data_IF_169660278833
#
_entry.id   IF_169660278833
#
_cell.length_a   1.000
_cell.length_b   1.000
_cell.length_c   1.000
_cell.angle_alpha   90.00
_cell.angle_beta   90.00
_cell.angle_gamma   90.00
#
_symmetry.space_group_name_H-M   'P 1'
#
loop_
_entity.id
_entity.type
_entity.pdbx_description
1 polymer ?
2 non-polymer ?
3 non-polymer ?
4 water ?
#
# COMPACT_ATOMS: atom_id res chain seq x y z
N UNK A 4 -18.15 -10.62 -7.34
CA UNK A 4 -17.49 -9.33 -6.95
C UNK A 4 -17.80 -9.01 -5.49
N UNK A 5 -19.07 -9.14 -5.12
CA UNK A 5 -19.45 -9.11 -3.72
C UNK A 5 -18.70 -10.16 -2.85
N UNK A 6 -18.62 -11.39 -3.34
CA UNK A 6 -17.97 -12.45 -2.54
C UNK A 6 -16.49 -12.14 -2.42
N UNK A 7 -15.91 -11.66 -3.51
CA UNK A 7 -14.50 -11.24 -3.49
C UNK A 7 -14.26 -10.09 -2.47
N UNK A 8 -15.12 -9.08 -2.47
CA UNK A 8 -14.97 -8.03 -1.47
C UNK A 8 -15.05 -8.54 -0.04
N UNK A 9 -16.01 -9.41 0.24
CA UNK A 9 -16.16 -9.95 1.58
C UNK A 9 -15.01 -10.86 1.99
N UNK A 10 -14.40 -11.57 1.03
CA UNK A 10 -13.16 -12.34 1.39
C UNK A 10 -12.07 -11.39 1.84
N UNK A 11 -11.96 -10.24 1.17
CA UNK A 11 -10.97 -9.21 1.54
C UNK A 11 -11.31 -8.64 2.94
N UNK A 12 -12.59 -8.37 3.18
CA UNK A 12 -13.03 -7.96 4.53
C UNK A 12 -12.69 -9.00 5.63
N UNK A 13 -12.90 -10.27 5.32
CA UNK A 13 -12.58 -11.37 6.25
C UNK A 13 -11.07 -11.34 6.60
N UNK A 14 -10.23 -11.03 5.63
CA UNK A 14 -8.83 -10.91 5.86
C UNK A 14 -8.51 -9.68 6.73
N UNK A 15 -9.22 -8.57 6.53
CA UNK A 15 -9.03 -7.40 7.38
C UNK A 15 -9.36 -7.80 8.83
N UNK A 16 -10.45 -8.53 9.00
CA UNK A 16 -10.84 -8.99 10.36
C UNK A 16 -9.79 -9.90 11.00
N UNK A 17 -9.25 -10.84 10.22
CA UNK A 17 -8.15 -11.68 10.71
C UNK A 17 -6.98 -10.80 11.17
N UNK A 18 -6.60 -9.81 10.37
CA UNK A 18 -5.54 -8.89 10.77
C UNK A 18 -5.85 -8.14 12.05
N UNK A 19 -7.07 -7.62 12.17
CA UNK A 19 -7.44 -6.92 13.37
C UNK A 19 -7.36 -7.78 14.63
N UNK A 20 -7.59 -9.10 14.46
CA UNK A 20 -7.55 -10.05 15.58
C UNK A 20 -6.17 -10.64 15.85
N UNK A 21 -5.16 -10.25 15.07
CA UNK A 21 -3.87 -10.94 15.03
C UNK A 21 -2.92 -10.42 16.07
N UNK A 22 -1.89 -11.21 16.36
CA UNK A 22 -0.88 -10.83 17.35
C UNK A 22 -0.24 -9.49 17.14
N UNK A 23 0.00 -9.14 15.88
CA UNK A 23 0.66 -7.89 15.51
C UNK A 23 0.03 -6.65 16.15
N UNK A 24 -1.29 -6.67 16.27
CA UNK A 24 -2.04 -5.49 16.72
C UNK A 24 -2.60 -5.67 18.12
N UNK A 25 -2.24 -6.76 18.81
CA UNK A 25 -2.93 -7.09 20.08
C UNK A 25 -2.77 -6.08 21.18
N UNK A 26 -1.62 -5.41 21.21
CA UNK A 26 -1.34 -4.45 22.24
C UNK A 26 -2.36 -3.35 22.32
N UNK A 27 -2.97 -2.99 21.19
CA UNK A 27 -4.04 -2.00 21.19
C UNK A 27 -5.40 -2.58 20.79
N UNK A 28 -5.44 -3.76 20.18
CA UNK A 28 -6.73 -4.29 19.74
C UNK A 28 -7.52 -5.03 20.84
N UNK A 29 -6.82 -5.50 21.87
CA UNK A 29 -7.43 -6.39 22.85
C UNK A 29 -8.78 -5.91 23.49
N UNK A 30 -8.93 -4.60 23.76
CA UNK A 30 -10.21 -4.15 24.31
C UNK A 30 -11.42 -4.39 23.44
N UNK A 31 -11.19 -4.56 22.14
CA UNK A 31 -12.20 -4.71 21.10
C UNK A 31 -12.52 -6.16 20.72
N UNK A 32 -11.89 -7.10 21.40
CA UNK A 32 -12.07 -8.52 21.04
C UNK A 32 -13.48 -9.06 21.40
N UNK A 33 -14.07 -8.59 22.50
CA UNK A 33 -15.32 -9.13 22.98
C UNK A 33 -16.28 -7.98 23.30
N UNK A 34 -17.59 -8.27 23.39
CA UNK A 34 -18.53 -7.22 23.71
C UNK A 34 -18.20 -6.55 25.03
N UNK A 35 -18.47 -5.24 25.08
CA UNK A 35 -18.37 -4.47 26.32
C UNK A 35 -19.30 -5.11 27.37
N UNK A 36 -18.70 -5.48 28.51
CA UNK A 36 -19.42 -6.03 29.65
C UNK A 36 -19.58 -4.91 30.68
N UNK A 37 -20.71 -4.24 30.60
CA UNK A 37 -20.95 -3.04 31.38
C UNK A 37 -20.89 -3.33 32.90
N UNK A 38 -21.45 -4.45 33.32
CA UNK A 38 -21.42 -4.84 34.74
C UNK A 38 -19.99 -5.10 35.24
N UNK A 39 -19.26 -5.91 34.48
CA UNK A 39 -17.90 -6.28 34.86
C UNK A 39 -16.93 -5.10 34.88
N UNK A 40 -17.14 -4.13 33.99
CA UNK A 40 -16.33 -2.89 33.95
C UNK A 40 -16.85 -1.80 34.91
N UNK A 41 -17.98 -2.07 35.55
CA UNK A 41 -18.66 -1.12 36.43
C UNK A 41 -18.91 0.18 35.68
N UNK A 42 -19.36 0.05 34.43
CA UNK A 42 -19.78 1.20 33.61
C UNK A 42 -21.29 1.01 33.38
N UNK A 43 -22.02 1.18 34.46
CA UNK A 43 -23.42 0.76 34.47
C UNK A 43 -24.35 1.56 33.60
N UNK A 44 -23.92 2.72 33.14
CA UNK A 44 -24.71 3.54 32.24
C UNK A 44 -24.34 3.28 30.78
N UNK A 45 -23.48 2.30 30.50
CA UNK A 45 -23.03 2.10 29.11
C UNK A 45 -24.17 1.99 28.12
N UNK A 46 -25.16 1.17 28.47
CA UNK A 46 -26.27 0.92 27.56
C UNK A 46 -27.31 2.04 27.51
N UNK A 47 -27.24 2.97 28.45
CA UNK A 47 -28.02 4.22 28.34
C UNK A 47 -27.44 5.15 27.26
N UNK A 48 -26.12 5.11 27.08
CA UNK A 48 -25.39 6.01 26.21
C UNK A 48 -25.19 5.42 24.80
N UNK A 49 -24.80 4.15 24.77
CA UNK A 49 -24.50 3.44 23.52
C UNK A 49 -25.66 2.53 23.20
N UNK A 50 -26.40 2.86 22.15
CA UNK A 50 -27.61 2.11 21.82
C UNK A 50 -27.37 0.91 20.92
N UNK A 51 -26.23 0.87 20.22
CA UNK A 51 -25.90 -0.24 19.33
C UNK A 51 -24.46 -0.71 19.55
N UNK A 52 -24.26 -1.56 20.57
CA UNK A 52 -22.91 -2.06 20.85
C UNK A 52 -22.35 -2.89 19.68
N UNK A 53 -21.03 -2.89 19.56
CA UNK A 53 -20.37 -3.71 18.55
C UNK A 53 -18.95 -4.03 19.02
N UNK A 54 -18.41 -5.14 18.57
CA UNK A 54 -17.07 -5.57 18.91
C UNK A 54 -16.63 -6.59 17.86
N UNK A 55 -15.35 -6.94 17.88
CA UNK A 55 -14.82 -7.79 16.80
C UNK A 55 -15.37 -9.20 16.77
N UNK A 56 -15.68 -9.77 17.94
CA UNK A 56 -16.29 -11.12 17.98
C UNK A 56 -17.67 -11.12 17.34
N UNK A 57 -18.41 -10.02 17.45
CA UNK A 57 -19.73 -9.91 16.80
C UNK A 57 -19.59 -9.76 15.28
N UNK A 58 -18.63 -8.95 14.85
CA UNK A 58 -18.33 -8.83 13.44
C UNK A 58 -17.96 -10.22 12.85
N UNK A 59 -17.17 -10.98 13.60
CA UNK A 59 -16.77 -12.34 13.19
C UNK A 59 -18.00 -13.25 13.09
N UNK A 60 -18.87 -13.20 14.09
CA UNK A 60 -20.08 -14.04 14.05
C UNK A 60 -20.94 -13.71 12.84
N UNK A 61 -21.11 -12.41 12.58
CA UNK A 61 -21.90 -11.94 11.45
C UNK A 61 -21.29 -12.33 10.11
N UNK A 62 -19.97 -12.20 9.98
CA UNK A 62 -19.25 -12.61 8.77
C UNK A 62 -19.45 -14.10 8.51
N UNK A 63 -19.21 -14.91 9.54
CA UNK A 63 -19.36 -16.38 9.47
C UNK A 63 -20.80 -16.77 9.16
N UNK A 64 -21.75 -16.03 9.69
CA UNK A 64 -23.18 -16.21 9.37
C UNK A 64 -23.70 -15.60 8.06
N UNK A 65 -22.80 -15.06 7.22
CA UNK A 65 -23.17 -14.40 5.95
C UNK A 65 -24.20 -13.30 6.14
N UNK A 66 -24.11 -12.58 7.26
CA UNK A 66 -25.05 -11.54 7.55
C UNK A 66 -24.77 -10.21 6.83
N UNK A 67 -23.56 -10.00 6.32
CA UNK A 67 -23.25 -8.75 5.60
C UNK A 67 -23.56 -8.88 4.10
N UNK A 68 -24.47 -8.03 3.57
CA UNK A 68 -24.81 -8.15 2.16
C UNK A 68 -23.65 -7.65 1.29
N UNK A 69 -22.76 -6.86 1.88
CA UNK A 69 -21.66 -6.26 1.14
C UNK A 69 -20.58 -5.69 2.05
N UNK A 70 -19.48 -5.21 1.46
CA UNK A 70 -18.36 -4.63 2.22
C UNK A 70 -18.72 -3.40 3.02
N UNK A 71 -19.63 -2.61 2.48
CA UNK A 71 -20.12 -1.42 3.15
C UNK A 71 -20.78 -1.74 4.50
N UNK A 72 -21.53 -2.84 4.58
CA UNK A 72 -22.13 -3.27 5.82
C UNK A 72 -21.10 -3.65 6.89
N UNK A 73 -20.06 -4.34 6.45
CA UNK A 73 -18.92 -4.72 7.29
C UNK A 73 -18.27 -3.46 7.85
N UNK A 74 -17.95 -2.53 6.95
CA UNK A 74 -17.26 -1.32 7.39
C UNK A 74 -18.12 -0.49 8.37
N UNK A 75 -19.43 -0.47 8.16
CA UNK A 75 -20.32 0.28 9.05
C UNK A 75 -20.25 -0.27 10.51
N UNK A 76 -20.19 -1.59 10.65
CA UNK A 76 -20.11 -2.23 11.97
C UNK A 76 -18.74 -1.94 12.61
N UNK A 77 -17.67 -2.04 11.83
CA UNK A 77 -16.37 -1.75 12.39
C UNK A 77 -16.28 -0.28 12.85
N UNK A 78 -16.78 0.66 12.03
CA UNK A 78 -16.76 2.06 12.40
C UNK A 78 -17.65 2.34 13.60
N UNK A 79 -18.77 1.62 13.68
CA UNK A 79 -19.67 1.67 14.84
C UNK A 79 -18.91 1.35 16.12
N UNK A 80 -18.16 0.26 16.09
CA UNK A 80 -17.31 -0.13 17.21
C UNK A 80 -16.37 1.00 17.69
N UNK A 81 -15.69 1.64 16.74
CA UNK A 81 -14.79 2.71 17.10
C UNK A 81 -15.60 3.95 17.57
N UNK A 82 -16.68 4.29 16.86
CA UNK A 82 -17.50 5.46 17.24
C UNK A 82 -18.09 5.33 18.63
N UNK A 83 -18.51 4.11 18.98
CA UNK A 83 -19.01 3.87 20.34
C UNK A 83 -17.95 4.23 21.38
N UNK A 84 -16.70 3.89 21.09
CA UNK A 84 -15.61 4.11 22.04
C UNK A 84 -15.34 5.63 22.20
N UNK A 85 -15.31 6.32 21.08
CA UNK A 85 -15.10 7.76 21.07
C UNK A 85 -16.27 8.47 21.76
N UNK A 86 -17.49 7.97 21.55
CA UNK A 86 -18.68 8.62 22.15
C UNK A 86 -18.72 8.49 23.66
N UNK A 87 -18.51 7.27 24.13
CA UNK A 87 -18.61 6.96 25.56
C UNK A 87 -17.49 7.57 26.40
N UNK A 88 -16.25 7.53 25.92
CA UNK A 88 -15.11 7.83 26.76
C UNK A 88 -14.69 9.28 26.61
N UNK A 89 -14.20 9.91 27.70
CA UNK A 89 -13.43 11.14 27.52
C UNK A 89 -12.29 11.00 26.50
N UNK A 90 -11.94 12.08 25.81
CA UNK A 90 -11.00 11.87 24.72
C UNK A 90 -9.56 11.57 25.15
N UNK A 91 -9.19 11.78 26.42
CA UNK A 91 -7.82 11.51 26.85
C UNK A 91 -7.61 10.09 27.41
N UNK A 92 -8.64 9.26 27.39
CA UNK A 92 -8.51 7.89 27.92
C UNK A 92 -7.61 7.05 27.04
N UNK A 93 -6.87 6.13 27.69
CA UNK A 93 -5.98 5.25 26.95
C UNK A 93 -6.75 4.43 25.89
N UNK A 94 -7.94 3.94 26.22
CA UNK A 94 -8.72 3.11 25.28
C UNK A 94 -9.07 3.87 23.99
N UNK A 95 -9.24 5.20 24.07
CA UNK A 95 -9.47 6.00 22.85
C UNK A 95 -8.24 6.00 21.94
N UNK A 96 -7.05 6.14 22.52
CA UNK A 96 -5.82 6.11 21.75
C UNK A 96 -5.65 4.73 21.09
N UNK A 97 -6.07 3.68 21.81
CA UNK A 97 -5.98 2.30 21.30
C UNK A 97 -6.96 2.14 20.14
N UNK A 98 -8.18 2.62 20.30
CA UNK A 98 -9.17 2.59 19.19
C UNK A 98 -8.64 3.28 17.94
N UNK A 99 -8.04 4.45 18.14
CA UNK A 99 -7.48 5.21 17.02
C UNK A 99 -6.41 4.45 16.29
N UNK A 100 -5.52 3.80 17.04
CA UNK A 100 -4.42 3.02 16.41
C UNK A 100 -4.99 1.84 15.58
N UNK A 101 -6.00 1.18 16.13
CA UNK A 101 -6.64 0.10 15.38
C UNK A 101 -7.43 0.62 14.19
N UNK A 102 -8.08 1.78 14.37
CA UNK A 102 -8.83 2.37 13.25
C UNK A 102 -7.90 2.81 12.12
N UNK A 103 -6.68 3.26 12.44
CA UNK A 103 -5.68 3.55 11.38
C UNK A 103 -5.42 2.33 10.50
N UNK A 104 -5.32 1.15 11.15
CA UNK A 104 -5.15 -0.08 10.40
C UNK A 104 -6.36 -0.37 9.56
N UNK A 105 -7.54 -0.34 10.18
CA UNK A 105 -8.77 -0.64 9.46
C UNK A 105 -8.96 0.26 8.23
N UNK A 106 -8.87 1.57 8.40
CA UNK A 106 -9.16 2.50 7.31
C UNK A 106 -8.20 2.30 6.16
N UNK A 107 -6.94 2.04 6.46
CA UNK A 107 -5.95 1.83 5.40
C UNK A 107 -6.24 0.55 4.64
N UNK A 108 -6.48 -0.57 5.36
CA UNK A 108 -6.73 -1.83 4.70
C UNK A 108 -8.02 -1.75 3.88
N UNK A 109 -9.05 -1.12 4.44
CA UNK A 109 -10.32 -1.04 3.73
C UNK A 109 -10.20 -0.24 2.44
N UNK A 110 -9.45 0.87 2.52
CA UNK A 110 -9.22 1.71 1.33
C UNK A 110 -8.44 1.00 0.24
N UNK A 111 -7.56 0.09 0.63
CA UNK A 111 -6.76 -0.66 -0.32
C UNK A 111 -7.45 -1.89 -0.89
N UNK A 112 -8.73 -2.11 -0.59
CA UNK A 112 -9.50 -3.21 -1.19
C UNK A 112 -9.48 -3.09 -2.71
N UNK A 113 -9.04 -4.15 -3.41
CA UNK A 113 -9.06 -4.08 -4.85
C UNK A 113 -10.46 -3.95 -5.43
N UNK B 4 -2.48 8.31 -26.41
CA UNK B 4 -3.07 7.79 -25.14
C UNK B 4 -2.33 6.54 -24.63
N UNK B 5 -2.12 6.46 -23.32
CA UNK B 5 -1.52 5.29 -22.67
C UNK B 5 -2.60 4.32 -22.19
N UNK B 6 -2.28 3.03 -22.19
CA UNK B 6 -3.15 2.04 -21.58
C UNK B 6 -3.28 2.37 -20.11
N UNK B 7 -4.23 1.74 -19.46
CA UNK B 7 -4.41 1.92 -18.03
C UNK B 7 -3.11 1.59 -17.27
N UNK B 8 -2.48 0.47 -17.63
CA UNK B 8 -1.22 0.10 -16.98
C UNK B 8 -0.11 1.11 -17.18
N UNK B 9 0.03 1.62 -18.40
CA UNK B 9 1.07 2.58 -18.68
C UNK B 9 0.83 3.95 -18.04
N UNK B 10 -0.43 4.33 -17.88
CA UNK B 10 -0.76 5.55 -17.09
C UNK B 10 -0.25 5.41 -15.66
N UNK B 11 -0.39 4.20 -15.10
CA UNK B 11 0.14 3.91 -13.76
C UNK B 11 1.66 3.94 -13.78
N UNK B 12 2.28 3.32 -14.78
CA UNK B 12 3.74 3.42 -14.95
C UNK B 12 4.24 4.88 -15.06
N UNK B 13 3.50 5.71 -15.79
CA UNK B 13 3.87 7.16 -15.91
C UNK B 13 3.87 7.83 -14.52
N UNK B 14 2.94 7.47 -13.65
CA UNK B 14 2.91 7.99 -12.29
C UNK B 14 4.10 7.46 -11.49
N UNK B 15 4.51 6.21 -11.74
CA UNK B 15 5.72 5.72 -11.02
C UNK B 15 6.92 6.55 -11.46
N UNK B 16 7.04 6.80 -12.76
CA UNK B 16 8.15 7.63 -13.30
C UNK B 16 8.11 9.02 -12.69
N UNK B 17 6.94 9.63 -12.66
CA UNK B 17 6.82 10.95 -12.00
C UNK B 17 7.32 10.90 -10.56
N UNK B 18 6.89 9.89 -9.79
CA UNK B 18 7.37 9.73 -8.43
C UNK B 18 8.88 9.55 -8.36
N UNK B 19 9.44 8.72 -9.23
CA UNK B 19 10.89 8.52 -9.22
C UNK B 19 11.65 9.82 -9.50
N UNK B 20 11.05 10.72 -10.28
CA UNK B 20 11.69 12.00 -10.61
C UNK B 20 11.41 13.11 -9.61
N UNK B 21 10.64 12.82 -8.57
CA UNK B 21 10.06 13.88 -7.72
C UNK B 21 11.02 14.28 -6.61
N UNK B 22 10.78 15.46 -6.01
CA UNK B 22 11.65 15.97 -4.93
C UNK B 22 11.82 15.01 -3.79
N UNK B 23 10.76 14.28 -3.44
CA UNK B 23 10.80 13.37 -2.30
C UNK B 23 12.00 12.40 -2.31
N UNK B 24 12.34 11.94 -3.50
CA UNK B 24 13.36 10.89 -3.67
C UNK B 24 14.65 11.44 -4.24
N UNK B 25 14.74 12.77 -4.39
CA UNK B 25 15.91 13.35 -5.09
C UNK B 25 17.26 13.05 -4.45
N UNK B 26 17.30 12.92 -3.12
CA UNK B 26 18.55 12.72 -2.43
C UNK B 26 19.24 11.46 -2.88
N UNK B 27 18.49 10.44 -3.32
CA UNK B 27 19.10 9.22 -3.86
C UNK B 27 18.85 9.02 -5.36
N UNK B 28 17.82 9.66 -5.91
CA UNK B 28 17.49 9.44 -7.28
C UNK B 28 18.34 10.22 -8.27
N UNK B 29 18.99 11.32 -7.83
CA UNK B 29 19.64 12.20 -8.75
C UNK B 29 20.70 11.59 -9.74
N UNK B 30 21.49 10.59 -9.33
CA UNK B 30 22.44 9.95 -10.26
C UNK B 30 21.79 9.28 -11.45
N UNK B 31 20.48 9.02 -11.36
CA UNK B 31 19.72 8.29 -12.37
C UNK B 31 18.92 9.20 -13.30
N UNK B 32 19.05 10.50 -13.10
CA UNK B 32 18.22 11.43 -13.89
C UNK B 32 18.65 11.53 -15.38
N UNK B 33 19.94 11.40 -15.66
CA UNK B 33 20.44 11.58 -17.02
C UNK B 33 21.39 10.45 -17.39
N UNK B 34 21.65 10.25 -18.70
CA UNK B 34 22.52 9.17 -19.07
C UNK B 34 23.91 9.32 -18.48
N UNK B 35 24.52 8.19 -18.12
CA UNK B 35 25.91 8.15 -17.70
C UNK B 35 26.79 8.73 -18.81
N UNK B 36 27.54 9.77 -18.47
CA UNK B 36 28.50 10.39 -19.38
C UNK B 36 29.87 9.86 -18.97
N UNK B 37 30.32 8.84 -19.67
CA UNK B 37 31.56 8.16 -19.34
C UNK B 37 32.78 9.09 -19.32
N UNK B 38 32.88 9.96 -20.32
CA UNK B 38 33.99 10.90 -20.39
C UNK B 38 34.01 11.88 -19.20
N UNK B 39 32.85 12.47 -18.94
CA UNK B 39 32.75 13.50 -17.91
C UNK B 39 32.97 12.93 -16.52
N UNK B 40 32.55 11.69 -16.31
CA UNK B 40 32.76 10.97 -15.05
C UNK B 40 34.11 10.28 -14.97
N UNK B 41 34.88 10.36 -16.05
CA UNK B 41 36.20 9.69 -16.15
C UNK B 41 36.10 8.19 -15.83
N UNK B 42 35.01 7.59 -16.32
CA UNK B 42 34.76 6.15 -16.24
C UNK B 42 34.88 5.64 -17.67
N UNK B 43 36.11 5.68 -18.17
CA UNK B 43 36.31 5.47 -19.59
C UNK B 43 36.03 4.09 -20.11
N UNK B 44 35.94 3.11 -19.22
CA UNK B 44 35.60 1.76 -19.63
C UNK B 44 34.10 1.46 -19.50
N UNK B 45 33.28 2.47 -19.23
CA UNK B 45 31.89 2.20 -18.89
C UNK B 45 31.21 1.43 -19.99
N UNK B 46 31.41 1.86 -21.24
CA UNK B 46 30.73 1.21 -22.36
C UNK B 46 31.37 -0.11 -22.80
N UNK B 47 32.55 -0.43 -22.28
CA UNK B 47 33.09 -1.79 -22.42
C UNK B 47 32.36 -2.80 -21.54
N UNK B 48 31.88 -2.33 -20.39
CA UNK B 48 31.26 -3.17 -19.35
C UNK B 48 29.73 -3.19 -19.52
N UNK B 49 29.13 -2.02 -19.72
CA UNK B 49 27.69 -1.86 -19.86
C UNK B 49 27.30 -1.70 -21.32
N UNK B 50 26.67 -2.72 -21.90
CA UNK B 50 26.33 -2.70 -23.32
C UNK B 50 25.01 -2.02 -23.65
N UNK B 51 24.12 -1.89 -22.65
CA UNK B 51 22.80 -1.26 -22.86
C UNK B 51 22.51 -0.25 -21.76
N UNK B 52 23.04 0.96 -21.92
CA UNK B 52 22.81 2.00 -20.90
C UNK B 52 21.34 2.39 -20.78
N UNK B 53 20.94 2.85 -19.59
CA UNK B 53 19.58 3.31 -19.38
C UNK B 53 19.57 4.31 -18.22
N UNK B 54 18.62 5.24 -18.27
CA UNK B 54 18.47 6.23 -17.23
C UNK B 54 17.03 6.79 -17.30
N UNK B 55 16.64 7.56 -16.29
CA UNK B 55 15.24 7.96 -16.19
C UNK B 55 14.81 8.94 -17.27
N UNK B 56 15.72 9.79 -17.75
CA UNK B 56 15.37 10.67 -18.88
C UNK B 56 15.07 9.89 -20.16
N UNK B 57 15.74 8.74 -20.36
CA UNK B 57 15.49 7.90 -21.54
C UNK B 57 14.15 7.17 -21.41
N UNK B 58 13.86 6.64 -20.21
CA UNK B 58 12.57 6.07 -19.92
C UNK B 58 11.47 7.12 -20.17
N UNK B 59 11.68 8.36 -19.76
CA UNK B 59 10.68 9.42 -20.02
C UNK B 59 10.51 9.68 -21.53
N UNK B 60 11.62 9.80 -22.25
CA UNK B 60 11.56 9.97 -23.71
C UNK B 60 10.76 8.85 -24.37
N UNK B 61 11.04 7.60 -23.97
CA UNK B 61 10.36 6.44 -24.53
C UNK B 61 8.88 6.41 -24.21
N UNK B 62 8.52 6.75 -22.97
CA UNK B 62 7.14 6.81 -22.52
C UNK B 62 6.38 7.83 -23.37
N UNK B 63 6.95 9.04 -23.45
CA UNK B 63 6.39 10.14 -24.25
C UNK B 63 6.24 9.79 -25.72
N UNK B 64 7.23 9.08 -26.26
CA UNK B 64 7.16 8.58 -27.65
C UNK B 64 6.29 7.35 -27.86
N UNK B 65 5.59 6.89 -26.81
CA UNK B 65 4.77 5.68 -26.86
C UNK B 65 5.54 4.47 -27.35
N UNK B 66 6.80 4.35 -26.93
CA UNK B 66 7.61 3.23 -27.32
C UNK B 66 7.38 1.96 -26.50
N UNK B 67 6.70 2.04 -25.35
CA UNK B 67 6.48 0.82 -24.55
C UNK B 67 5.15 0.16 -24.96
N UNK B 68 5.17 -1.12 -25.40
CA UNK B 68 3.88 -1.73 -25.76
C UNK B 68 3.10 -2.17 -24.54
N UNK B 69 3.79 -2.32 -23.40
CA UNK B 69 3.13 -2.76 -22.19
C UNK B 69 3.97 -2.40 -20.97
N UNK B 70 3.41 -2.62 -19.78
CA UNK B 70 4.11 -2.33 -18.51
C UNK B 70 5.39 -3.12 -18.33
N UNK B 71 5.40 -4.37 -18.81
CA UNK B 71 6.61 -5.21 -18.70
C UNK B 71 7.83 -4.55 -19.38
N UNK B 72 7.61 -3.88 -20.50
CA UNK B 72 8.70 -3.22 -21.22
C UNK B 72 9.27 -2.03 -20.42
N UNK B 73 8.39 -1.29 -19.77
CA UNK B 73 8.76 -0.20 -18.86
C UNK B 73 9.61 -0.74 -17.70
N UNK B 74 9.10 -1.78 -17.08
CA UNK B 74 9.78 -2.35 -15.93
C UNK B 74 11.15 -2.92 -16.32
N UNK B 75 11.26 -3.45 -17.51
CA UNK B 75 12.52 -4.02 -17.96
C UNK B 75 13.59 -2.92 -18.11
N UNK B 76 13.22 -1.75 -18.63
CA UNK B 76 14.16 -0.63 -18.76
C UNK B 76 14.53 -0.08 -17.38
N UNK B 77 13.57 0.02 -16.47
CA UNK B 77 13.92 0.52 -15.15
C UNK B 77 14.87 -0.46 -14.42
N UNK B 78 14.57 -1.77 -14.49
CA UNK B 78 15.45 -2.74 -13.88
C UNK B 78 16.85 -2.80 -14.55
N UNK B 79 16.88 -2.57 -15.86
CA UNK B 79 18.15 -2.44 -16.60
C UNK B 79 19.01 -1.31 -15.99
N UNK B 80 18.39 -0.14 -15.77
CA UNK B 80 19.10 0.97 -15.17
C UNK B 80 19.74 0.57 -13.81
N UNK B 81 18.96 -0.07 -12.94
CA UNK B 81 19.52 -0.45 -11.64
C UNK B 81 20.60 -1.56 -11.82
N UNK B 82 20.32 -2.56 -12.64
CA UNK B 82 21.27 -3.66 -12.87
C UNK B 82 22.62 -3.16 -13.42
N UNK B 83 22.55 -2.17 -14.33
CA UNK B 83 23.80 -1.52 -14.82
C UNK B 83 24.65 -0.98 -13.68
N UNK B 84 23.99 -0.34 -12.73
CA UNK B 84 24.68 0.28 -11.63
C UNK B 84 25.33 -0.81 -10.71
N UNK B 85 24.58 -1.85 -10.40
CA UNK B 85 25.09 -2.96 -9.61
C UNK B 85 26.24 -3.67 -10.33
N UNK B 86 26.13 -3.82 -11.65
CA UNK B 86 27.16 -4.53 -12.44
C UNK B 86 28.48 -3.79 -12.48
N UNK B 87 28.38 -2.50 -12.79
CA UNK B 87 29.57 -1.68 -12.97
C UNK B 87 30.32 -1.38 -11.66
N UNK B 88 29.60 -1.09 -10.59
CA UNK B 88 30.20 -0.54 -9.39
C UNK B 88 30.54 -1.62 -8.37
N UNK B 89 31.67 -1.45 -7.64
CA UNK B 89 31.83 -2.23 -6.43
C UNK B 89 30.62 -2.11 -5.51
N UNK B 90 30.29 -3.18 -4.79
CA UNK B 90 29.08 -3.20 -3.99
C UNK B 90 28.99 -2.18 -2.82
N UNK B 91 30.12 -1.70 -2.33
CA UNK B 91 30.11 -0.75 -1.22
C UNK B 91 30.06 0.73 -1.63
N UNK B 92 29.96 1.03 -2.92
CA UNK B 92 29.88 2.40 -3.38
C UNK B 92 28.58 3.04 -2.91
N UNK B 93 28.65 4.33 -2.63
CA UNK B 93 27.44 5.06 -2.24
C UNK B 93 26.37 4.98 -3.33
N UNK B 94 26.76 5.06 -4.60
CA UNK B 94 25.76 5.06 -5.68
C UNK B 94 24.94 3.75 -5.72
N UNK B 95 25.56 2.64 -5.31
CA UNK B 95 24.83 1.36 -5.20
C UNK B 95 23.73 1.44 -4.13
N UNK B 96 24.05 2.04 -2.99
CA UNK B 96 23.10 2.19 -1.93
C UNK B 96 21.94 3.10 -2.38
N UNK B 97 22.27 4.11 -3.18
CA UNK B 97 21.26 5.04 -3.70
C UNK B 97 20.33 4.31 -4.69
N UNK B 98 20.92 3.53 -5.58
CA UNK B 98 20.16 2.67 -6.53
C UNK B 98 19.21 1.77 -5.76
N UNK B 99 19.69 1.15 -4.70
CA UNK B 99 18.87 0.23 -3.92
C UNK B 99 17.68 0.94 -3.31
N UNK B 100 17.90 2.13 -2.74
CA UNK B 100 16.80 2.92 -2.15
C UNK B 100 15.74 3.27 -3.20
N UNK B 101 16.17 3.66 -4.39
CA UNK B 101 15.24 3.99 -5.46
C UNK B 101 14.55 2.76 -5.98
N UNK B 102 15.28 1.64 -6.05
CA UNK B 102 14.67 0.38 -6.51
C UNK B 102 13.62 -0.13 -5.53
N UNK B 103 13.81 0.11 -4.22
CA UNK B 103 12.74 -0.18 -3.24
C UNK B 103 11.43 0.54 -3.59
N UNK B 104 11.54 1.80 -3.98
CA UNK B 104 10.36 2.55 -4.40
C UNK B 104 9.76 1.94 -5.65
N UNK B 105 10.60 1.74 -6.65
CA UNK B 105 10.12 1.22 -7.90
C UNK B 105 9.39 -0.14 -7.72
N UNK B 106 10.03 -1.09 -7.04
CA UNK B 106 9.45 -2.42 -6.95
C UNK B 106 8.13 -2.41 -6.23
N UNK B 107 8.05 -1.58 -5.20
CA UNK B 107 6.81 -1.52 -4.42
C UNK B 107 5.69 -0.89 -5.22
N UNK B 108 5.98 0.24 -5.90
CA UNK B 108 4.94 0.85 -6.70
C UNK B 108 4.53 -0.04 -7.85
N UNK B 109 5.49 -0.67 -8.52
CA UNK B 109 5.15 -1.51 -9.66
C UNK B 109 4.28 -2.70 -9.24
N UNK B 110 4.60 -3.29 -8.09
CA UNK B 110 3.81 -4.42 -7.57
C UNK B 110 2.38 -4.02 -7.21
N UNK B 111 2.17 -2.76 -6.82
CA UNK B 111 0.85 -2.27 -6.44
C UNK B 111 0.01 -1.79 -7.64
N UNK B 112 0.49 -1.99 -8.87
CA UNK B 112 -0.29 -1.65 -10.07
C UNK B 112 -1.63 -2.40 -10.03
N UNK B 113 -2.74 -1.67 -10.15
CA UNK B 113 -3.99 -2.41 -10.10
C UNK B 113 -4.18 -3.34 -11.26
N UNK C 5 -31.36 23.90 8.86
CA UNK C 5 -30.94 22.47 8.84
C UNK C 5 -31.51 21.80 10.06
N UNK C 6 -31.60 20.47 10.03
CA UNK C 6 -32.02 19.71 11.23
C UNK C 6 -31.02 19.93 12.36
N UNK C 7 -31.37 19.47 13.55
CA UNK C 7 -30.46 19.63 14.68
C UNK C 7 -29.12 18.93 14.40
N UNK C 8 -29.21 17.70 13.89
CA UNK C 8 -28.01 16.93 13.57
C UNK C 8 -27.20 17.58 12.47
N UNK C 9 -27.85 18.05 11.41
CA UNK C 9 -27.10 18.66 10.33
C UNK C 9 -26.52 20.03 10.70
N UNK C 10 -27.15 20.77 11.62
CA UNK C 10 -26.50 22.00 12.13
C UNK C 10 -25.16 21.66 12.85
N UNK C 11 -25.16 20.61 13.67
CA UNK C 11 -23.93 20.16 14.28
C UNK C 11 -22.91 19.71 13.21
N UNK C 12 -23.34 18.98 12.18
CA UNK C 12 -22.46 18.55 11.10
C UNK C 12 -21.85 19.75 10.35
N UNK C 13 -22.64 20.79 10.15
CA UNK C 13 -22.14 22.02 9.53
C UNK C 13 -21.03 22.66 10.38
N UNK C 14 -21.17 22.58 11.70
CA UNK C 14 -20.11 23.00 12.61
C UNK C 14 -18.83 22.14 12.48
N UNK C 15 -18.96 20.82 12.36
CA UNK C 15 -17.80 19.95 12.11
C UNK C 15 -17.09 20.39 10.79
N UNK C 16 -17.87 20.62 9.74
CA UNK C 16 -17.31 21.04 8.45
C UNK C 16 -16.54 22.34 8.57
N UNK C 17 -17.18 23.31 9.19
CA UNK C 17 -16.55 24.61 9.42
C UNK C 17 -15.27 24.50 10.24
N UNK C 18 -15.23 23.62 11.23
CA UNK C 18 -14.00 23.38 11.97
C UNK C 18 -12.92 22.77 11.05
N UNK C 19 -13.30 21.78 10.25
CA UNK C 19 -12.32 21.18 9.31
C UNK C 19 -11.70 22.20 8.34
N UNK C 20 -12.48 23.22 8.01
CA UNK C 20 -12.03 24.28 7.10
C UNK C 20 -11.44 25.48 7.82
N UNK C 21 -11.26 25.42 9.13
CA UNK C 21 -10.79 26.60 9.90
C UNK C 21 -9.29 26.70 9.97
N UNK C 22 -8.81 27.88 10.35
CA UNK C 22 -7.37 28.10 10.49
C UNK C 22 -6.70 27.10 11.44
N UNK C 23 -7.44 26.71 12.48
CA UNK C 23 -6.96 25.77 13.48
C UNK C 23 -6.31 24.50 12.90
N UNK C 24 -6.87 23.99 11.83
CA UNK C 24 -6.45 22.71 11.26
C UNK C 24 -5.84 22.87 9.88
N UNK C 25 -5.60 24.11 9.47
CA UNK C 25 -5.12 24.40 8.11
C UNK C 25 -3.80 23.73 7.73
N UNK C 26 -2.89 23.56 8.68
CA UNK C 26 -1.58 22.96 8.32
C UNK C 26 -1.71 21.56 7.75
N UNK C 27 -2.75 20.83 8.15
CA UNK C 27 -2.98 19.47 7.64
C UNK C 27 -4.26 19.27 6.80
N UNK C 28 -5.21 20.21 6.84
CA UNK C 28 -6.46 20.10 6.10
C UNK C 28 -6.37 20.55 4.65
N UNK C 29 -5.35 21.35 4.30
CA UNK C 29 -5.40 22.03 3.01
C UNK C 29 -5.42 21.11 1.78
N UNK C 30 -4.88 19.88 1.89
CA UNK C 30 -4.99 19.05 0.71
C UNK C 30 -6.41 18.71 0.33
N UNK C 31 -7.35 18.85 1.27
CA UNK C 31 -8.74 18.44 1.13
C UNK C 31 -9.68 19.60 0.79
N UNK C 32 -9.09 20.77 0.60
CA UNK C 32 -9.85 21.98 0.39
C UNK C 32 -10.59 22.03 -0.94
N UNK C 33 -9.96 21.49 -2.00
CA UNK C 33 -10.53 21.55 -3.34
C UNK C 33 -10.37 20.20 -4.05
N UNK C 34 -11.15 19.98 -5.12
CA UNK C 34 -10.97 18.72 -5.84
C UNK C 34 -9.55 18.49 -6.32
N UNK C 35 -9.08 17.23 -6.28
CA UNK C 35 -7.77 16.92 -6.84
C UNK C 35 -7.79 17.23 -8.35
N UNK C 36 -6.84 18.05 -8.80
CA UNK C 36 -6.67 18.40 -10.22
C UNK C 36 -5.55 17.52 -10.79
N UNK C 37 -5.96 16.39 -11.34
CA UNK C 37 -5.05 15.32 -11.72
C UNK C 37 -4.06 15.78 -12.81
N UNK C 38 -4.56 16.60 -13.73
CA UNK C 38 -3.72 17.25 -14.77
C UNK C 38 -2.52 17.97 -14.20
N UNK C 39 -2.78 18.98 -13.37
CA UNK C 39 -1.73 19.88 -12.92
C UNK C 39 -0.73 19.16 -12.02
N UNK C 40 -1.19 18.12 -11.32
CA UNK C 40 -0.26 17.36 -10.46
C UNK C 40 0.45 16.21 -11.19
N UNK C 41 0.10 16.00 -12.46
CA UNK C 41 0.65 14.88 -13.28
C UNK C 41 0.34 13.50 -12.68
N UNK C 42 -0.88 13.37 -12.17
CA UNK C 42 -1.35 12.14 -11.57
C UNK C 42 -2.12 11.44 -12.67
N UNK C 43 -1.39 10.76 -13.54
CA UNK C 43 -1.94 10.20 -14.76
C UNK C 43 -3.01 9.08 -14.52
N UNK C 44 -2.90 8.45 -13.37
CA UNK C 44 -3.76 7.32 -12.99
C UNK C 44 -4.86 7.64 -11.97
N UNK C 45 -4.99 8.90 -11.59
CA UNK C 45 -5.91 9.26 -10.49
C UNK C 45 -7.33 8.82 -10.76
N UNK C 46 -7.90 9.18 -11.91
CA UNK C 46 -9.30 8.83 -12.18
C UNK C 46 -9.54 7.37 -12.57
N UNK C 47 -8.47 6.64 -12.84
CA UNK C 47 -8.57 5.16 -12.97
C UNK C 47 -8.80 4.51 -11.61
N UNK C 48 -8.15 5.04 -10.59
CA UNK C 48 -8.18 4.45 -9.26
C UNK C 48 -9.34 4.99 -8.38
N UNK C 49 -9.59 6.29 -8.49
CA UNK C 49 -10.63 7.01 -7.71
C UNK C 49 -11.81 7.27 -8.64
N UNK C 50 -12.85 6.47 -8.47
CA UNK C 50 -14.06 6.59 -9.30
C UNK C 50 -15.03 7.68 -8.82
N UNK C 51 -14.94 8.04 -7.55
CA UNK C 51 -15.85 9.00 -6.92
C UNK C 51 -15.09 10.01 -6.10
N UNK C 52 -14.51 11.03 -6.75
CA UNK C 52 -13.76 12.05 -6.04
C UNK C 52 -14.62 12.81 -5.05
N UNK C 53 -14.00 13.30 -3.98
CA UNK C 53 -14.73 14.08 -2.95
C UNK C 53 -13.72 14.96 -2.25
N UNK C 54 -14.16 16.16 -1.85
CA UNK C 54 -13.33 17.10 -1.12
C UNK C 54 -14.23 18.01 -0.31
N UNK C 55 -13.63 18.80 0.55
CA UNK C 55 -14.38 19.66 1.50
C UNK C 55 -15.20 20.75 0.84
N UNK C 56 -14.75 21.28 -0.29
CA UNK C 56 -15.52 22.35 -0.94
C UNK C 56 -16.77 21.74 -1.57
N UNK C 57 -16.70 20.48 -1.99
CA UNK C 57 -17.86 19.75 -2.50
C UNK C 57 -18.85 19.46 -1.35
N UNK C 58 -18.32 19.02 -0.21
CA UNK C 58 -19.20 18.74 0.94
C UNK C 58 -19.91 20.05 1.35
N UNK C 59 -19.16 21.14 1.34
CA UNK C 59 -19.73 22.46 1.68
C UNK C 59 -20.82 22.91 0.68
N UNK C 60 -20.59 22.70 -0.61
CA UNK C 60 -21.61 22.99 -1.62
C UNK C 60 -22.85 22.15 -1.35
N UNK C 61 -22.67 20.85 -1.10
CA UNK C 61 -23.79 19.91 -0.86
C UNK C 61 -24.55 20.23 0.41
N UNK C 62 -23.84 20.73 1.43
CA UNK C 62 -24.43 21.11 2.72
C UNK C 62 -25.15 22.43 2.59
N UNK C 63 -24.45 23.44 2.08
CA UNK C 63 -24.93 24.84 2.05
C UNK C 63 -26.19 24.96 1.24
N UNK C 64 -26.35 24.09 0.24
CA UNK C 64 -27.58 23.94 -0.51
C UNK C 64 -28.28 22.64 -0.17
N UNK C 65 -28.22 22.29 1.12
CA UNK C 65 -29.08 21.30 1.76
C UNK C 65 -29.42 20.04 0.94
N UNK C 66 -28.39 19.34 0.45
CA UNK C 66 -28.58 18.06 -0.26
C UNK C 66 -28.39 16.83 0.63
N UNK C 67 -27.93 17.00 1.87
CA UNK C 67 -27.81 15.85 2.74
C UNK C 67 -29.14 15.64 3.44
N UNK C 68 -29.69 14.44 3.35
CA UNK C 68 -30.95 14.13 4.05
C UNK C 68 -30.78 13.88 5.56
N UNK C 69 -29.58 13.47 5.96
CA UNK C 69 -29.30 13.21 7.36
C UNK C 69 -27.79 13.25 7.61
N UNK C 70 -27.43 13.14 8.89
CA UNK C 70 -26.02 13.15 9.27
C UNK C 70 -25.23 12.01 8.64
N UNK C 71 -25.87 10.86 8.46
CA UNK C 71 -25.24 9.66 7.87
C UNK C 71 -24.69 9.92 6.46
N UNK C 72 -25.45 10.68 5.69
CA UNK C 72 -25.09 11.09 4.32
C UNK C 72 -23.88 12.00 4.29
N UNK C 73 -23.84 12.94 5.22
CA UNK C 73 -22.69 13.84 5.39
C UNK C 73 -21.42 13.02 5.73
N UNK C 74 -21.55 12.17 6.73
CA UNK C 74 -20.41 11.36 7.16
C UNK C 74 -19.92 10.47 6.03
N UNK C 75 -20.82 9.94 5.21
CA UNK C 75 -20.42 9.10 4.08
C UNK C 75 -19.50 9.84 3.10
N UNK C 76 -19.86 11.09 2.75
CA UNK C 76 -18.97 11.91 1.89
C UNK C 76 -17.62 12.24 2.55
N UNK C 77 -17.61 12.55 3.85
CA UNK C 77 -16.35 12.87 4.50
C UNK C 77 -15.46 11.62 4.51
N UNK C 78 -16.03 10.46 4.80
CA UNK C 78 -15.23 9.26 4.85
C UNK C 78 -14.76 8.83 3.47
N UNK C 79 -15.57 9.10 2.46
CA UNK C 79 -15.18 8.86 1.06
C UNK C 79 -13.94 9.65 0.71
N UNK C 80 -13.92 10.91 1.10
CA UNK C 80 -12.78 11.81 0.89
C UNK C 80 -11.51 11.24 1.50
N UNK C 81 -11.60 10.81 2.76
CA UNK C 81 -10.43 10.27 3.41
C UNK C 81 -10.05 8.95 2.78
N UNK C 82 -11.00 8.07 2.53
CA UNK C 82 -10.73 6.78 1.87
C UNK C 82 -10.02 6.95 0.51
N UNK C 83 -10.49 7.89 -0.30
CA UNK C 83 -9.83 8.14 -1.59
C UNK C 83 -8.36 8.49 -1.41
N UNK C 84 -8.07 9.25 -0.35
CA UNK C 84 -6.68 9.61 -0.06
C UNK C 84 -5.82 8.39 0.28
N UNK C 85 -6.32 7.56 1.20
CA UNK C 85 -5.70 6.28 1.53
C UNK C 85 -5.59 5.32 0.34
N UNK C 86 -6.60 5.27 -0.51
CA UNK C 86 -6.60 4.34 -1.63
C UNK C 86 -5.55 4.73 -2.66
N UNK C 87 -5.57 6.01 -3.06
CA UNK C 87 -4.70 6.44 -4.14
C UNK C 87 -3.21 6.44 -3.73
N UNK C 88 -2.91 6.85 -2.49
CA UNK C 88 -1.54 7.20 -2.17
C UNK C 88 -0.82 6.05 -1.52
N UNK C 89 0.49 5.90 -1.78
CA UNK C 89 1.31 5.04 -0.94
C UNK C 89 1.17 5.43 0.52
N UNK C 90 1.16 4.44 1.43
CA UNK C 90 0.86 4.73 2.82
C UNK C 90 1.88 5.57 3.54
N UNK C 91 3.08 5.67 3.00
CA UNK C 91 4.07 6.54 3.63
C UNK C 91 4.13 7.98 3.07
N UNK C 92 3.20 8.40 2.21
CA UNK C 92 3.18 9.80 1.76
C UNK C 92 2.72 10.73 2.88
N UNK C 93 3.33 11.91 2.97
CA UNK C 93 2.92 12.91 3.97
C UNK C 93 1.42 13.21 3.94
N UNK C 94 0.81 13.23 2.75
CA UNK C 94 -0.63 13.51 2.66
C UNK C 94 -1.50 12.49 3.47
N UNK C 95 -1.05 11.25 3.58
CA UNK C 95 -1.78 10.21 4.30
C UNK C 95 -1.75 10.52 5.80
N UNK C 96 -0.62 11.00 6.28
CA UNK C 96 -0.56 11.41 7.70
C UNK C 96 -1.41 12.65 7.96
N UNK C 97 -1.47 13.56 6.98
CA UNK C 97 -2.34 14.73 7.08
C UNK C 97 -3.82 14.30 7.10
N UNK C 98 -4.23 13.45 6.18
CA UNK C 98 -5.59 12.87 6.20
C UNK C 98 -5.91 12.27 7.55
N UNK C 99 -5.00 11.47 8.08
CA UNK C 99 -5.25 10.81 9.39
C UNK C 99 -5.45 11.81 10.50
N UNK C 100 -4.66 12.87 10.50
CA UNK C 100 -4.79 13.92 11.54
C UNK C 100 -6.17 14.60 11.46
N UNK C 101 -6.61 14.91 10.24
CA UNK C 101 -7.92 15.53 10.07
C UNK C 101 -9.05 14.55 10.37
N UNK C 102 -8.89 13.28 9.97
CA UNK C 102 -9.89 12.27 10.26
C UNK C 102 -10.03 12.03 11.76
N UNK C 103 -8.94 12.09 12.50
CA UNK C 103 -9.05 12.06 13.99
C UNK C 103 -10.03 13.12 14.53
N UNK C 104 -9.93 14.35 14.00
CA UNK C 104 -10.85 15.42 14.39
C UNK C 104 -12.29 15.08 14.04
N UNK C 105 -12.50 14.70 12.78
CA UNK C 105 -13.84 14.41 12.29
C UNK C 105 -14.48 13.27 13.11
N UNK C 106 -13.76 12.17 13.30
CA UNK C 106 -14.38 11.00 13.94
C UNK C 106 -14.76 11.35 15.36
N UNK C 107 -13.91 12.07 16.05
CA UNK C 107 -14.21 12.46 17.46
C UNK C 107 -15.44 13.38 17.52
N UNK C 108 -15.45 14.44 16.71
CA UNK C 108 -16.60 15.35 16.76
C UNK C 108 -17.89 14.64 16.35
N UNK C 109 -17.83 13.79 15.32
CA UNK C 109 -19.03 13.11 14.85
C UNK C 109 -19.58 12.13 15.92
N UNK C 110 -18.66 11.42 16.58
CA UNK C 110 -19.08 10.45 17.63
C UNK C 110 -19.78 11.19 18.79
N UNK C 111 -19.35 12.43 19.03
CA UNK C 111 -19.87 13.28 20.13
C UNK C 111 -21.15 14.05 19.71
N UNK C 112 -21.74 13.77 18.56
CA UNK C 112 -22.95 14.46 18.14
C UNK C 112 -24.08 14.21 19.15
N UNK C 113 -24.68 15.27 19.69
CA UNK C 113 -25.78 15.08 20.67
C UNK C 113 -27.07 14.56 20.04
N UNK D 5 23.36 -27.85 -17.58
CA UNK D 5 23.08 -26.37 -17.51
C UNK D 5 24.12 -25.56 -18.28
N UNK D 6 23.67 -24.50 -18.95
CA UNK D 6 24.58 -23.55 -19.64
C UNK D 6 25.47 -22.82 -18.63
N UNK D 7 26.46 -22.07 -19.12
CA UNK D 7 27.34 -21.30 -18.24
C UNK D 7 26.54 -20.35 -17.37
N UNK D 8 25.62 -19.60 -18.01
CA UNK D 8 24.78 -18.66 -17.30
C UNK D 8 23.91 -19.34 -16.29
N UNK D 9 23.28 -20.44 -16.67
CA UNK D 9 22.38 -21.11 -15.71
C UNK D 9 23.13 -21.84 -14.58
N UNK D 10 24.37 -22.25 -14.82
CA UNK D 10 25.18 -22.76 -13.70
C UNK D 10 25.41 -21.68 -12.63
N UNK D 11 25.69 -20.45 -13.07
CA UNK D 11 25.82 -19.34 -12.15
C UNK D 11 24.46 -19.05 -11.45
N UNK D 12 23.39 -19.08 -12.20
CA UNK D 12 22.05 -18.87 -11.62
C UNK D 12 21.70 -19.92 -10.56
N UNK D 13 22.11 -21.18 -10.79
CA UNK D 13 21.86 -22.25 -9.83
C UNK D 13 22.62 -21.93 -8.53
N UNK D 14 23.81 -21.35 -8.66
CA UNK D 14 24.55 -20.88 -7.50
C UNK D 14 23.85 -19.76 -6.71
N UNK D 15 23.25 -18.80 -7.43
CA UNK D 15 22.46 -17.75 -6.78
C UNK D 15 21.28 -18.37 -6.00
N UNK D 16 20.58 -19.30 -6.64
CA UNK D 16 19.45 -20.00 -5.98
C UNK D 16 19.90 -20.71 -4.70
N UNK D 17 20.96 -21.48 -4.82
CA UNK D 17 21.48 -22.21 -3.65
C UNK D 17 21.93 -21.27 -2.55
N UNK D 18 22.47 -20.09 -2.90
CA UNK D 18 22.78 -19.09 -1.87
C UNK D 18 21.52 -18.57 -1.18
N UNK D 19 20.50 -18.27 -1.96
CA UNK D 19 19.22 -17.83 -1.41
C UNK D 19 18.60 -18.87 -0.44
N UNK D 20 18.83 -20.14 -0.72
CA UNK D 20 18.32 -21.24 0.14
C UNK D 20 19.29 -21.64 1.26
N UNK D 21 20.42 -20.96 1.40
CA UNK D 21 21.49 -21.37 2.36
C UNK D 21 21.28 -20.81 3.76
N UNK D 22 21.97 -21.41 4.73
CA UNK D 22 21.87 -20.97 6.11
C UNK D 22 22.18 -19.49 6.29
N UNK D 23 23.09 -18.99 5.48
CA UNK D 23 23.55 -17.60 5.55
C UNK D 23 22.39 -16.58 5.55
N UNK D 24 21.38 -16.85 4.73
CA UNK D 24 20.25 -15.96 4.55
C UNK D 24 18.96 -16.45 5.16
N UNK D 25 19.01 -17.53 5.95
CA UNK D 25 17.79 -18.19 6.43
C UNK D 25 16.91 -17.30 7.30
N UNK D 26 17.52 -16.37 8.05
CA UNK D 26 16.73 -15.48 8.97
C UNK D 26 15.66 -14.69 8.21
N UNK D 27 15.94 -14.34 6.95
CA UNK D 27 14.97 -13.58 6.13
C UNK D 27 14.44 -14.28 4.89
N UNK D 28 15.05 -15.40 4.47
CA UNK D 28 14.60 -16.11 3.26
C UNK D 28 13.43 -17.07 3.51
N UNK D 29 13.22 -17.50 4.77
CA UNK D 29 12.32 -18.64 4.99
C UNK D 29 10.87 -18.43 4.51
N UNK D 30 10.37 -17.19 4.47
CA UNK D 30 9.01 -17.06 3.96
C UNK D 30 8.85 -17.48 2.52
N UNK D 31 9.96 -17.58 1.77
CA UNK D 31 9.98 -17.86 0.34
C UNK D 31 10.36 -19.29 0.02
N UNK D 32 10.54 -20.10 1.08
CA UNK D 32 10.95 -21.47 0.90
C UNK D 32 9.91 -22.33 0.23
N UNK D 33 8.62 -22.12 0.54
CA UNK D 33 7.59 -22.99 0.07
C UNK D 33 6.40 -22.17 -0.40
N UNK D 34 5.52 -22.76 -1.21
CA UNK D 34 4.32 -21.98 -1.60
C UNK D 34 3.54 -21.45 -0.39
N UNK D 35 2.95 -20.26 -0.56
CA UNK D 35 2.10 -19.68 0.46
C UNK D 35 0.89 -20.57 0.67
N UNK D 36 0.66 -20.97 1.92
CA UNK D 36 -0.48 -21.80 2.22
C UNK D 36 -1.59 -20.88 2.79
N UNK D 37 -2.41 -20.36 1.87
CA UNK D 37 -3.38 -19.36 2.19
C UNK D 37 -4.43 -19.88 3.16
N UNK D 38 -4.76 -21.16 3.05
CA UNK D 38 -5.81 -21.73 3.89
C UNK D 38 -5.34 -21.77 5.31
N UNK D 39 -4.14 -22.28 5.51
CA UNK D 39 -3.58 -22.47 6.84
C UNK D 39 -3.31 -21.13 7.52
N UNK D 40 -2.95 -20.14 6.73
CA UNK D 40 -2.67 -18.79 7.25
C UNK D 40 -3.92 -17.90 7.30
N UNK D 41 -5.07 -18.43 6.87
CA UNK D 41 -6.34 -17.68 6.80
C UNK D 41 -6.19 -16.41 5.97
N UNK D 42 -5.39 -16.48 4.91
CA UNK D 42 -5.32 -15.36 3.97
C UNK D 42 -6.42 -15.49 2.94
N UNK D 43 -7.61 -15.01 3.31
CA UNK D 43 -8.83 -15.32 2.55
C UNK D 43 -8.85 -14.74 1.13
N UNK D 44 -8.08 -13.69 0.95
CA UNK D 44 -7.98 -12.92 -0.32
C UNK D 44 -6.73 -13.21 -1.17
N UNK D 45 -5.89 -14.15 -0.73
CA UNK D 45 -4.56 -14.31 -1.33
C UNK D 45 -4.69 -14.66 -2.82
N UNK D 46 -5.51 -15.65 -3.17
CA UNK D 46 -5.59 -16.10 -4.56
C UNK D 46 -6.47 -15.21 -5.43
N UNK D 47 -7.23 -14.31 -4.82
CA UNK D 47 -7.90 -13.24 -5.59
C UNK D 47 -6.88 -12.21 -6.10
N UNK D 48 -5.86 -11.94 -5.28
CA UNK D 48 -4.88 -10.90 -5.58
C UNK D 48 -3.67 -11.43 -6.37
N UNK D 49 -3.23 -12.64 -6.01
CA UNK D 49 -2.02 -13.26 -6.59
C UNK D 49 -2.49 -14.37 -7.51
N UNK D 50 -2.40 -14.10 -8.82
CA UNK D 50 -2.83 -15.09 -9.81
C UNK D 50 -1.77 -16.12 -10.19
N UNK D 51 -0.50 -15.81 -9.95
CA UNK D 51 0.62 -16.68 -10.30
C UNK D 51 1.59 -16.84 -9.19
N UNK D 52 1.25 -17.69 -8.20
CA UNK D 52 2.16 -17.91 -7.06
C UNK D 52 3.56 -18.41 -7.48
N UNK D 53 4.57 -18.06 -6.71
CA UNK D 53 5.95 -18.54 -6.98
C UNK D 53 6.71 -18.54 -5.67
N UNK D 54 7.62 -19.51 -5.53
CA UNK D 54 8.44 -19.64 -4.36
C UNK D 54 9.72 -20.32 -4.75
N UNK D 55 10.66 -20.35 -3.82
CA UNK D 55 12.03 -20.89 -4.12
C UNK D 55 12.05 -22.40 -4.35
N UNK D 56 11.11 -23.15 -3.76
CA UNK D 56 11.10 -24.60 -3.98
C UNK D 56 10.63 -24.90 -5.39
N UNK D 57 9.75 -24.06 -5.95
CA UNK D 57 9.33 -24.19 -7.35
C UNK D 57 10.47 -23.85 -8.28
N UNK D 58 11.18 -22.76 -7.98
CA UNK D 58 12.34 -22.39 -8.79
C UNK D 58 13.41 -23.49 -8.74
N UNK D 59 13.60 -24.05 -7.56
CA UNK D 59 14.55 -25.19 -7.39
C UNK D 59 14.10 -26.41 -8.19
N UNK D 60 12.82 -26.78 -8.12
CA UNK D 60 12.33 -27.90 -8.96
C UNK D 60 12.68 -27.69 -10.44
N UNK D 61 12.46 -26.47 -10.92
CA UNK D 61 12.71 -26.15 -12.33
C UNK D 61 14.19 -26.13 -12.68
N UNK D 62 15.01 -25.54 -11.82
CA UNK D 62 16.44 -25.54 -12.07
C UNK D 62 16.99 -26.96 -12.05
N UNK D 63 16.57 -27.77 -11.07
CA UNK D 63 17.11 -29.12 -10.86
C UNK D 63 16.71 -30.00 -12.04
N UNK D 64 15.54 -29.73 -12.59
CA UNK D 64 15.07 -30.39 -13.80
C UNK D 64 15.55 -29.80 -15.12
N UNK D 65 16.46 -28.83 -15.07
CA UNK D 65 17.02 -28.15 -16.27
C UNK D 65 15.93 -27.59 -17.18
N UNK D 66 14.95 -26.93 -16.60
CA UNK D 66 13.84 -26.44 -17.38
C UNK D 66 13.88 -25.00 -17.78
N UNK D 67 14.78 -24.20 -17.21
CA UNK D 67 14.84 -22.81 -17.63
C UNK D 67 15.53 -22.72 -18.98
N UNK D 68 14.98 -21.92 -19.90
CA UNK D 68 15.61 -21.80 -21.24
C UNK D 68 16.84 -20.90 -21.22
N UNK D 69 16.88 -19.96 -20.28
CA UNK D 69 17.95 -19.00 -20.19
C UNK D 69 17.91 -18.30 -18.83
N UNK D 70 18.92 -17.48 -18.57
CA UNK D 70 18.99 -16.75 -17.28
C UNK D 70 17.81 -15.81 -17.08
N UNK D 71 17.29 -15.27 -18.17
CA UNK D 71 16.17 -14.32 -18.11
C UNK D 71 14.90 -14.96 -17.58
N UNK D 72 14.65 -16.21 -17.96
CA UNK D 72 13.55 -17.02 -17.42
C UNK D 72 13.64 -17.25 -15.93
N UNK D 73 14.85 -17.55 -15.47
CA UNK D 73 15.10 -17.75 -14.03
C UNK D 73 14.81 -16.45 -13.28
N UNK D 74 15.38 -15.34 -13.76
CA UNK D 74 15.16 -14.06 -13.11
C UNK D 74 13.68 -13.67 -13.08
N UNK D 75 12.93 -13.98 -14.15
CA UNK D 75 11.50 -13.65 -14.19
C UNK D 75 10.72 -14.37 -13.08
N UNK D 76 11.04 -15.65 -12.83
CA UNK D 76 10.39 -16.37 -11.71
C UNK D 76 10.79 -15.77 -10.35
N UNK D 77 12.07 -15.44 -10.18
CA UNK D 77 12.48 -14.89 -8.88
C UNK D 77 11.80 -13.54 -8.61
N UNK D 78 11.75 -12.70 -9.63
CA UNK D 78 11.13 -11.38 -9.49
C UNK D 78 9.63 -11.48 -9.30
N UNK D 79 9.01 -12.47 -9.92
CA UNK D 79 7.57 -12.71 -9.70
C UNK D 79 7.31 -13.05 -8.25
N UNK D 80 8.15 -13.91 -7.67
CA UNK D 80 8.07 -14.28 -6.23
C UNK D 80 8.11 -13.03 -5.35
N UNK D 81 9.10 -12.16 -5.57
CA UNK D 81 9.22 -10.95 -4.75
C UNK D 81 8.06 -10.01 -5.04
N UNK D 82 7.72 -9.83 -6.30
CA UNK D 82 6.55 -8.96 -6.69
C UNK D 82 5.25 -9.40 -6.03
N UNK D 83 5.00 -10.71 -5.99
CA UNK D 83 3.81 -11.21 -5.29
C UNK D 83 3.79 -10.79 -3.82
N UNK D 84 4.95 -10.83 -3.19
CA UNK D 84 5.06 -10.43 -1.78
C UNK D 84 4.70 -8.93 -1.58
N UNK D 85 5.30 -8.09 -2.40
CA UNK D 85 5.01 -6.65 -2.39
C UNK D 85 3.56 -6.35 -2.74
N UNK D 86 3.01 -7.07 -3.71
CA UNK D 86 1.64 -6.82 -4.16
C UNK D 86 0.65 -7.18 -3.07
N UNK D 87 0.82 -8.36 -2.47
CA UNK D 87 -0.18 -8.85 -1.53
C UNK D 87 -0.13 -8.09 -0.20
N UNK D 88 1.07 -7.74 0.25
CA UNK D 88 1.22 -7.30 1.63
C UNK D 88 1.19 -5.80 1.76
N UNK D 89 0.66 -5.27 2.87
CA UNK D 89 0.93 -3.90 3.25
C UNK D 89 2.42 -3.64 3.36
N UNK D 90 2.87 -2.46 2.95
CA UNK D 90 4.30 -2.23 2.84
C UNK D 90 5.03 -2.22 4.15
N UNK D 91 4.31 -2.03 5.24
CA UNK D 91 4.98 -2.03 6.53
C UNK D 91 5.09 -3.40 7.19
N UNK D 92 4.61 -4.48 6.55
CA UNK D 92 4.67 -5.82 7.15
C UNK D 92 6.11 -6.33 7.19
N UNK D 93 6.47 -7.06 8.26
CA UNK D 93 7.86 -7.57 8.37
C UNK D 93 8.30 -8.42 7.16
N UNK D 94 7.38 -9.20 6.58
CA UNK D 94 7.74 -10.04 5.42
C UNK D 94 8.23 -9.21 4.23
N UNK D 95 7.75 -7.96 4.07
CA UNK D 95 8.18 -7.11 2.97
C UNK D 95 9.65 -6.67 3.19
N UNK D 96 10.01 -6.38 4.42
CA UNK D 96 11.42 -6.09 4.72
C UNK D 96 12.33 -7.31 4.47
N UNK D 97 11.82 -8.50 4.78
CA UNK D 97 12.54 -9.76 4.55
C UNK D 97 12.73 -9.99 3.04
N UNK D 98 11.66 -9.84 2.28
CA UNK D 98 11.76 -9.92 0.80
C UNK D 98 12.81 -8.95 0.27
N UNK D 99 12.76 -7.71 0.76
CA UNK D 99 13.73 -6.71 0.27
C UNK D 99 15.18 -7.12 0.54
N UNK D 100 15.42 -7.66 1.73
CA UNK D 100 16.78 -8.10 2.07
C UNK D 100 17.28 -9.22 1.16
N UNK D 101 16.40 -10.18 0.87
CA UNK D 101 16.73 -11.29 -0.01
C UNK D 101 16.84 -10.80 -1.44
N UNK D 102 15.96 -9.88 -1.87
CA UNK D 102 16.05 -9.36 -3.21
C UNK D 102 17.33 -8.55 -3.45
N UNK D 103 17.80 -7.83 -2.44
CA UNK D 103 19.14 -7.19 -2.52
C UNK D 103 20.26 -8.19 -2.88
N UNK D 104 20.24 -9.37 -2.26
CA UNK D 104 21.19 -10.44 -2.59
C UNK D 104 21.03 -10.88 -4.04
N UNK D 105 19.81 -11.18 -4.44
CA UNK D 105 19.56 -11.66 -5.76
C UNK D 105 20.00 -10.65 -6.82
N UNK D 106 19.58 -9.40 -6.68
CA UNK D 106 19.80 -8.41 -7.75
C UNK D 106 21.30 -8.19 -7.92
N UNK D 107 22.00 -8.13 -6.81
CA UNK D 107 23.49 -7.94 -6.87
C UNK D 107 24.17 -9.11 -7.57
N UNK D 108 23.87 -10.33 -7.14
CA UNK D 108 24.52 -11.49 -7.77
C UNK D 108 24.13 -11.60 -9.24
N UNK D 109 22.85 -11.40 -9.57
CA UNK D 109 22.43 -11.51 -10.94
C UNK D 109 23.11 -10.46 -11.86
N UNK D 110 23.25 -9.24 -11.36
CA UNK D 110 23.90 -8.15 -12.12
C UNK D 110 25.36 -8.49 -12.45
N UNK D 111 25.99 -9.23 -11.53
CA UNK D 111 27.42 -9.62 -11.65
C UNK D 111 27.64 -10.95 -12.38
N UNK D 112 26.60 -11.50 -13.01
CA UNK D 112 26.78 -12.69 -13.81
C UNK D 112 27.82 -12.46 -14.88
N UNK D 113 28.83 -13.31 -14.93
CA UNK D 113 29.87 -13.09 -15.94
C UNK D 113 29.45 -13.50 -17.33
X LIG E 1 -15.39 1.55 27.32
X LIG E 1 -14.96 1.94 28.39
X LIG E 1 -16.44 0.64 27.30
X LIG E 1 -14.85 2.02 26.13
X LIG F 1 38.41 3.31 -14.84
X LIG F 1 37.88 4.05 -13.72
X LIG F 1 38.02 3.99 -16.15
X LIG F 1 38.49 5.36 -16.33
X LIG G 1 -17.89 20.18 16.51
X LIG G 1 -17.19 20.99 15.60
X LIG G 1 -19.24 20.72 16.57
X LIG G 1 -19.07 21.94 17.23
X LIG H 1 -8.41 6.91 12.24
X LIG H 1 -7.70 6.39 11.10
X LIG H 1 -8.55 8.40 12.01
X LIG H 1 -9.37 9.03 13.01
X LIG I 1 -5.95 -7.42 5.24
X LIG I 1 -4.55 -7.30 5.57
X LIG I 1 -6.18 -7.54 3.72
X LIG I 1 -5.61 -8.76 3.13
#
# INVERSE_FOLDING_TARGET
SMGKLSEHLRYCDSILREMLSKKHAAYAWPFYKPVDAEALELHDYHDIIKHPMDLSTVKRKMDGREYPDAQGFAADVRLMFSNCYKYNPPDREVVAMARKLQDVFEMRFAKMP
SMGKLSEHLRYCDSILREMLSKKHAAYAWPFYKPVDAEALELHDYHDIIKHPMDLSTVKRKMDGREYPDAQGFAADVRLMFSNCYKYNPPDREVVAMARKLQDVFEMRFAKMP
SMGKLSEHLRYCDSILREMLSKKHAAYAWPFYKPVDAEALELHDYHDIIKHPMDLSTVKRKMDGREYPDAQGFAADVRLMFSNCYKYNPPDREVVAMARKLQDVFEMRFAKMP
SMGKLSEHLRYCDSILREMLSKKHAAYAWPFYKPVDAEALELHDYHDIIKHPMDLSTVKRKMDGREYPDAQGFAADVRLMFSNCYKYNPPDREVVAMARKLQDVFEMRFAKMP
NO3 N O1 O2 O3
EDO C1 O1 C2 O2
EDO C1 O1 C2 O2
EDO C1 O1 C2 O2
EDO C1 O1 C2 O2
#
